data_IF_386085407520
#
_entry.id   IF_386085407520
#
_cell.length_a   1.000
_cell.length_b   1.000
_cell.length_c   1.000
_cell.angle_alpha   90.00
_cell.angle_beta   90.00
_cell.angle_gamma   90.00
#
_symmetry.space_group_name_H-M   'P 1'
#
loop_
_entity.id
_entity.type
_entity.pdbx_description
1 polymer ?
#
# COMPACT_ATOMS: atom_id res chain seq x y z
N UNK A 1 -12.97 1.57 -12.34
CA UNK A 1 -13.66 1.74 -11.20
C UNK A 1 -14.99 2.68 -10.50
N UNK A 2 -15.78 2.85 -9.34
CA UNK A 2 -16.00 3.82 -8.84
C UNK A 2 -15.28 3.89 -7.38
N UNK A 3 -15.02 5.33 -6.91
CA UNK A 3 -14.60 5.31 -5.91
C UNK A 3 -15.42 5.43 -4.77
N UNK A 4 -14.95 4.45 -3.27
CA UNK A 4 -15.67 4.45 -2.11
C UNK A 4 -15.88 5.92 -1.41
N UNK A 5 -17.10 6.51 -0.94
CA UNK A 5 -17.19 7.87 0.24
C UNK A 5 -16.42 7.27 1.58
N UNK A 6 -15.99 8.60 1.63
CA UNK A 6 -14.84 8.45 3.06
C UNK A 6 -15.98 7.58 3.95
N UNK A 7 -17.01 7.70 4.17
CA UNK A 7 -17.44 6.47 5.05
C UNK A 7 -17.29 5.25 5.06
N UNK A 8 -17.66 4.50 3.99
CA UNK A 8 -17.23 3.28 3.18
C UNK A 8 -15.36 2.82 2.88
N UNK A 9 -15.13 3.70 2.77
CA UNK A 9 -13.18 3.69 3.67
C UNK A 9 -13.00 3.28 4.60
N UNK A 10 -13.55 4.50 5.51
CA UNK A 10 -13.01 4.29 7.03
C UNK A 10 -13.35 3.13 7.89
N UNK A 11 -14.85 2.75 7.35
CA UNK A 11 -15.31 1.44 7.76
C UNK A 11 -14.85 0.02 7.41
N UNK A 12 -14.01 0.28 6.45
CA UNK A 12 -13.01 -0.88 6.11
C UNK A 12 -11.97 -0.82 6.26
N UNK A 13 -11.02 0.11 6.44
CA UNK A 13 -10.09 0.57 6.82
C UNK A 13 -9.53 0.00 8.19
N UNK A 14 -10.93 -0.11 9.25
CA UNK A 14 -10.60 -1.22 10.76
C UNK A 14 -10.69 -2.50 10.27
N UNK A 15 -10.42 -3.06 8.98
CA UNK A 15 -9.69 -4.46 8.99
C UNK A 15 -8.46 -4.37 8.44
N UNK A 16 -7.91 -3.19 8.65
CA UNK A 16 -6.50 -3.01 7.51
C UNK A 16 -5.49 -2.06 8.89
N UNK A 17 -5.23 -3.32 9.69
CA UNK A 17 -4.51 -2.56 10.90
C UNK A 17 -3.07 -1.97 9.51
N UNK A 18 -2.39 -0.32 10.18
CA UNK A 18 -1.09 -0.15 9.97
C UNK A 18 -1.30 0.51 8.82
N UNK A 19 -2.88 0.69 8.27
CA UNK A 19 -3.16 1.66 6.68
C UNK A 19 -4.18 2.99 7.33
N UNK A 20 -3.98 4.00 6.71
CA UNK A 20 -4.28 5.16 7.41
C UNK A 20 -4.73 6.15 5.70
N UNK A 21 -6.11 6.65 5.91
CA UNK A 21 -6.61 7.18 4.92
C UNK A 21 -6.46 8.83 5.67
N UNK A 22 -6.19 9.61 3.98
CA UNK A 22 -5.50 10.78 3.83
C UNK A 22 -5.23 11.24 2.96
N UNK A 23 -5.40 12.62 2.36
CA UNK A 23 -5.02 13.24 0.83
C UNK A 23 -5.63 12.60 -0.62
N UNK A 24 -6.70 11.78 -0.16
CA UNK A 24 -7.86 10.93 -1.09
C UNK A 24 -7.18 9.82 -1.63
N UNK A 25 -6.00 9.39 -0.51
CA UNK A 25 -5.21 7.71 -1.21
C UNK A 25 -5.14 7.26 0.40
N UNK A 26 -4.84 5.71 0.41
CA UNK A 26 -4.43 4.47 1.58
C UNK A 26 -2.32 5.26 1.64
N UNK A 27 -2.49 5.41 2.77
CA UNK A 27 -1.13 5.30 3.22
C UNK A 27 -0.48 4.12 4.10
N UNK A 28 0.66 3.56 4.09
CA UNK A 28 1.29 2.65 4.82
C UNK A 28 2.57 3.18 5.17
N UNK A 29 3.50 2.49 5.97
CA UNK A 29 4.68 2.42 5.95
C UNK A 29 4.93 0.55 5.97
N UNK A 30 6.42 0.34 5.74
CA UNK A 30 6.74 -0.77 6.14
C UNK A 30 8.19 -0.39 6.55
N UNK A 31 9.13 -0.91 6.98
CA UNK A 31 10.34 -1.53 7.86
C UNK A 31 10.68 -2.60 7.85
N UNK A 32 11.52 -2.89 7.13
CA UNK A 32 12.72 -4.25 6.91
C UNK A 32 13.47 -4.41 7.59
N UNK A 33 14.75 -5.38 7.39
CA UNK A 33 15.36 -5.37 8.17
C UNK A 33 17.16 -4.86 7.66
N UNK A 34 16.65 -4.73 6.16
CA UNK A 34 17.80 -4.64 5.30
C UNK A 34 17.11 -4.19 3.85
N UNK A 35 18.07 -3.89 2.51
CA UNK A 35 17.40 -3.45 1.48
C UNK A 35 17.14 -4.40 0.81
N UNK A 36 17.26 -5.38 0.85
CA UNK A 36 17.48 -7.01 0.38
C UNK A 36 15.94 -7.46 0.69
N UNK A 37 15.34 -7.35 2.18
CA UNK A 37 14.17 -7.52 1.96
C UNK A 37 13.43 -6.68 1.65
N UNK A 38 13.33 -5.56 2.08
CA UNK A 38 12.82 -4.30 1.37
C UNK A 38 12.12 -4.44 -0.30
N UNK A 39 13.48 -4.57 -0.78
CA UNK A 39 12.85 -4.82 -2.26
C UNK A 39 12.95 -5.81 -2.57
N UNK A 40 12.66 -7.38 -2.04
CA UNK A 40 12.26 -8.11 -1.91
C UNK A 40 11.04 -8.15 -1.87
N UNK A 41 10.24 -7.79 -0.87
CA UNK A 41 9.03 -7.29 -1.02
C UNK A 41 8.30 -6.47 -2.26
N UNK A 42 8.82 -5.15 -2.18
CA UNK A 42 8.07 -4.69 -3.48
C UNK A 42 8.22 -5.61 -4.78
N UNK A 43 9.25 -6.22 -5.10
CA UNK A 43 9.22 -6.78 -6.27
C UNK A 43 8.12 -7.70 -6.08
N UNK A 44 7.26 -8.27 -4.68
CA UNK A 44 6.17 -9.19 -4.99
C UNK A 44 5.11 -8.63 -4.85
N UNK A 45 5.11 -7.42 -4.51
CA UNK A 45 3.69 -6.47 -4.85
C UNK A 45 3.82 -5.83 -6.44
N UNK A 46 5.28 -5.75 -6.96
CA UNK A 46 4.95 -5.55 -8.12
C UNK A 46 4.33 -6.36 -9.07
N UNK A 47 4.48 -7.71 -9.14
CA UNK A 47 3.78 -8.70 -9.92
C UNK A 47 2.35 -9.14 -9.49
N UNK A 48 1.73 -8.21 -8.01
CA UNK A 48 0.22 -8.45 -8.41
C UNK A 48 -0.43 -7.26 -8.54
N UNK A 49 0.49 -6.30 -8.12
CA UNK A 49 -0.09 -4.49 -8.90
C UNK A 49 -0.43 -4.62 -10.47
N UNK A 50 0.56 -5.31 -10.93
CA UNK A 50 0.71 -5.53 -12.58
C UNK A 50 -0.34 -6.88 -13.29
N UNK A 51 -0.81 -7.46 -12.32
CA UNK A 51 -1.82 -8.18 -12.57
C UNK A 51 -3.29 -7.62 -12.53
N UNK A 52 -3.17 -6.85 -11.45
CA UNK A 52 -4.11 -5.63 -10.76
C UNK A 52 -4.24 -4.93 -12.10
N UNK A 53 -3.29 -4.67 -12.85
CA UNK A 53 -3.21 -3.35 -13.85
C UNK A 53 -3.54 -1.62 -12.49
N UNK A 54 -2.90 -1.90 -11.51
CA UNK A 54 -3.29 -1.16 -10.75
C UNK A 54 -1.71 -0.82 -9.07
N UNK A 55 -1.35 0.31 -9.88
CA UNK A 55 0.06 0.31 -9.46
C UNK A 55 0.08 1.65 -8.46
N UNK A 56 0.94 1.00 -7.17
CA UNK A 56 1.22 1.94 -6.19
C UNK A 56 1.91 3.20 -6.44
N UNK A 57 1.93 4.57 -5.55
CA UNK A 57 2.50 5.54 -5.63
C UNK A 57 3.93 5.06 -4.29
N UNK A 58 5.03 4.69 -4.02
CA UNK A 58 5.79 4.94 -3.52
C UNK A 58 7.52 5.27 -3.23
N UNK A 59 7.62 5.28 -1.85
CA UNK A 59 9.12 5.25 -1.68
C UNK A 59 9.83 4.44 -1.42
N UNK A 60 11.08 4.14 -1.70
CA UNK A 60 11.81 3.28 -0.75
C UNK A 60 13.69 4.14 -0.32
N UNK A 61 13.65 4.11 0.95
CA UNK A 61 15.00 4.78 1.34
C UNK A 61 15.77 3.65 2.36
N UNK A 62 16.45 2.65 1.47
CA UNK A 62 17.07 1.80 2.33
C UNK A 62 16.20 -0.03 2.45
N UNK A 63 16.04 0.38 4.06
CA UNK A 63 15.18 -0.81 4.69
C UNK A 63 13.67 -0.42 4.82
#
# INVERSE_FOLDING_TARGET
MKALSEEQINEKLKEFEGWDYHEGALHTIFEFEDFKEAFSAMTRIAFEAEKLQHHPEWSNVYN
#
